data_IF_837488020969
#
_entry.id   IF_837488020969
#
_cell.length_a   1.000
_cell.length_b   1.000
_cell.length_c   1.000
_cell.angle_alpha   90.00
_cell.angle_beta   90.00
_cell.angle_gamma   90.00
#
_symmetry.space_group_name_H-M   'P 1'
#
loop_
_entity.id
_entity.type
_entity.pdbx_description
1 polymer ?
#
# COMPACT_ATOMS: atom_id res chain seq x y z
N UNK A 1 -8.76 10.60 -5.71
CA UNK A 1 -8.43 9.62 -5.70
C UNK A 1 -7.57 8.67 -5.01
N UNK A 2 -8.04 7.45 -4.11
CA UNK A 2 -7.34 7.14 -3.29
C UNK A 2 -6.61 5.78 -4.17
N UNK A 3 -5.53 6.25 -3.52
CA UNK A 3 -3.59 5.45 -3.96
C UNK A 3 -3.10 4.69 -2.80
N UNK A 4 -2.83 3.84 -3.08
CA UNK A 4 -2.36 3.08 -2.03
C UNK A 4 -0.62 2.23 -2.75
N UNK A 5 0.12 2.32 -2.03
CA UNK A 5 1.44 1.46 -1.95
C UNK A 5 1.74 0.98 -1.07
N UNK A 6 2.43 -0.73 -1.30
CA UNK A 6 3.10 -0.92 -0.30
C UNK A 6 4.43 -1.17 -0.34
N UNK A 7 5.21 -0.52 0.49
CA UNK A 7 6.99 -0.90 0.42
C UNK A 7 7.25 -2.47 0.46
N UNK A 8 7.72 -3.04 -1.07
CA UNK A 8 8.67 -4.24 -1.02
C UNK A 8 10.02 -3.98 -1.55
N UNK A 9 10.68 -4.38 -0.70
CA UNK A 9 12.48 -4.16 -1.29
C UNK A 9 12.61 -3.12 -1.66
N UNK A 10 12.57 -2.15 -0.61
CA UNK A 10 12.60 -1.08 -1.17
C UNK A 10 11.80 -0.29 -2.18
N UNK A 11 10.73 -0.92 -2.92
CA UNK A 11 10.48 -0.01 -3.69
C UNK A 11 8.36 -0.60 -3.61
N UNK A 12 7.94 1.20 -4.20
CA UNK A 12 6.54 0.91 -4.10
C UNK A 12 5.16 0.28 -4.86
N UNK A 13 4.75 -1.05 -4.23
CA UNK A 13 4.43 -1.84 -5.15
C UNK A 13 2.34 -1.45 -4.94
N UNK A 14 1.62 -1.17 -6.26
CA UNK A 14 0.62 -0.59 -5.69
C UNK A 14 -0.05 -2.06 -5.06
N UNK A 15 -1.10 -1.39 -3.89
CA UNK A 15 -2.13 -2.33 -3.28
C UNK A 15 -3.28 -2.65 -3.95
N UNK A 16 -3.85 -3.83 -4.88
CA UNK A 16 -4.69 -3.84 -5.08
C UNK A 16 -6.10 -3.48 -4.84
N UNK A 17 -6.94 -2.72 -5.31
CA UNK A 17 -8.35 -2.43 -4.97
C UNK A 17 -9.20 -2.99 -3.64
N UNK A 18 -9.52 -4.32 -3.94
CA UNK A 18 -10.04 -5.41 -3.10
C UNK A 18 -9.20 -5.90 -1.71
N UNK A 19 -8.05 -4.73 -1.74
CA UNK A 19 -7.22 -5.24 -0.27
C UNK A 19 -6.78 -4.20 0.15
N UNK A 20 -7.53 -2.98 -0.51
CA UNK A 20 -7.31 -1.49 0.07
C UNK A 20 -8.10 -1.34 1.71
N UNK A 21 -7.67 -0.52 2.62
CA UNK A 21 -8.05 -1.01 3.95
C UNK A 21 -7.51 -1.79 4.72
N UNK A 22 -6.85 -2.91 4.01
CA UNK A 22 -5.89 -3.97 5.17
C UNK A 22 -4.65 -3.46 4.87
N UNK A 23 -4.18 -3.80 6.19
CA UNK A 23 -2.79 -3.21 6.44
C UNK A 23 -2.22 -4.18 7.42
N UNK A 24 -1.08 -4.61 6.30
CA UNK A 24 0.20 -5.54 7.64
C UNK A 24 1.27 -5.28 8.36
N UNK A 25 0.92 -6.03 9.95
CA UNK A 25 1.68 -5.13 10.73
C UNK A 25 3.20 -5.75 10.32
N UNK A 26 4.40 -4.70 9.94
CA UNK A 26 5.79 -5.00 9.81
C UNK A 26 5.93 -4.14 8.36
N UNK A 27 4.73 -3.74 7.37
CA UNK A 27 5.18 -3.55 6.47
C UNK A 27 4.51 -1.68 5.99
N UNK A 28 5.36 -1.27 5.50
CA UNK A 28 5.01 0.09 5.32
C UNK A 28 4.25 0.49 4.20
N UNK A 29 3.68 2.01 4.16
CA UNK A 29 2.73 1.85 3.32
C UNK A 29 2.83 3.57 3.05
N UNK A 30 2.47 3.82 1.53
CA UNK A 30 2.28 5.46 0.95
C UNK A 30 1.07 5.14 0.52
N UNK A 31 0.68 6.02 1.08
CA UNK A 31 -1.18 6.98 0.85
C UNK A 31 -1.39 8.13 0.06
N UNK A 32 -1.94 7.95 -1.14
CA UNK A 32 -2.01 9.91 -1.84
C UNK A 32 -4.04 9.58 -1.99
N UNK A 33 -4.16 10.61 -2.10
CA UNK A 33 -5.34 11.13 -1.81
C UNK A 33 -5.88 12.01 -3.01
#
# INVERSE_FOLDING_TARGET
GLEIWRIENFRPVPVPKSLQGKFFTGDSYLILK
#
